data_IF_918894655670
#
_entry.id   IF_918894655670
#
_cell.length_a   1.000
_cell.length_b   1.000
_cell.length_c   1.000
_cell.angle_alpha   90.00
_cell.angle_beta   90.00
_cell.angle_gamma   90.00
#
_symmetry.space_group_name_H-M   'P 1'
#
loop_
_entity.id
_entity.type
_entity.pdbx_description
1 polymer ?
#
# COMPACT_ATOMS: atom_id res chain seq x y z
N UNK A 1 3.65 -9.03 5.45
CA UNK A 1 2.58 -9.61 6.06
C UNK A 1 2.98 -10.99 6.39
N UNK A 2 3.56 -11.78 5.71
CA UNK A 2 4.34 -13.12 6.24
C UNK A 2 5.61 -13.47 6.76
N UNK A 3 5.88 -12.24 6.99
CA UNK A 3 6.99 -11.77 8.09
C UNK A 3 6.78 -11.26 10.02
N UNK A 4 5.16 -10.44 9.46
CA UNK A 4 4.64 -10.46 10.69
C UNK A 4 3.80 -11.27 11.42
N UNK A 5 4.12 -12.53 10.92
CA UNK A 5 3.48 -14.03 11.29
C UNK A 5 1.90 -13.56 10.94
N UNK A 6 1.29 -13.18 10.17
CA UNK A 6 0.14 -12.40 9.48
C UNK A 6 -0.33 -13.88 8.55
N UNK A 7 -1.10 -14.76 8.91
CA UNK A 7 -1.56 -15.60 7.83
C UNK A 7 -2.27 -15.32 6.70
N UNK A 8 -1.55 -14.71 5.43
CA UNK A 8 -1.93 -13.76 4.56
C UNK A 8 -3.58 -15.22 3.76
N UNK A 9 -2.45 -16.15 3.78
CA UNK A 9 -3.56 -17.42 2.84
C UNK A 9 -3.98 -18.65 3.38
N UNK A 10 -4.74 -19.24 3.20
CA UNK A 10 -5.43 -20.73 3.51
C UNK A 10 -6.48 -20.13 4.36
N UNK A 11 -7.90 -21.41 4.86
CA UNK A 11 -9.01 -21.16 5.43
C UNK A 11 -8.87 -20.09 6.66
N UNK A 12 -8.95 -19.14 6.85
CA UNK A 12 -9.50 -17.99 7.96
C UNK A 12 -8.20 -17.03 8.18
N UNK A 13 -7.73 -17.15 6.43
CA UNK A 13 -6.66 -16.13 6.90
C UNK A 13 -7.48 -14.55 5.99
N UNK A 14 -6.39 -14.00 5.50
CA UNK A 14 -6.78 -12.48 5.68
C UNK A 14 -7.02 -12.36 4.07
N UNK A 15 -6.32 -13.10 2.86
CA UNK A 15 -6.94 -13.21 1.76
C UNK A 15 -8.19 -13.97 1.40
N UNK A 16 -8.75 -14.66 2.86
CA UNK A 16 -10.29 -14.93 2.46
C UNK A 16 -11.37 -13.46 2.81
N UNK A 17 -10.71 -13.40 3.88
CA UNK A 17 -11.56 -12.42 4.19
C UNK A 17 -11.38 -11.20 3.02
N UNK A 18 -10.17 -10.57 2.29
CA UNK A 18 -10.62 -10.17 1.22
C UNK A 18 -11.63 -10.57 0.41
N UNK A 19 -11.73 -11.91 -0.15
CA UNK A 19 -12.20 -12.22 -1.23
C UNK A 19 -13.62 -12.30 -0.63
N UNK A 20 -14.07 -12.66 0.35
CA UNK A 20 -15.65 -12.56 1.07
C UNK A 20 -16.30 -11.14 1.03
N UNK A 21 -15.42 -10.00 0.97
CA UNK A 21 -15.71 -8.41 1.15
C UNK A 21 -16.07 -7.90 -0.67
N UNK A 22 -15.43 -8.65 -1.19
CA UNK A 22 -15.56 -8.71 -2.82
C UNK A 22 -16.57 -9.30 -3.13
N UNK A 23 -17.10 -10.40 -2.73
CA UNK A 23 -18.41 -10.99 -2.85
C UNK A 23 -19.59 -10.34 -2.73
N UNK A 24 -19.52 -10.28 -0.99
CA UNK A 24 -20.35 -9.70 -0.49
C UNK A 24 -20.83 -7.92 -1.36
N UNK A 25 -20.00 -8.02 -2.25
CA UNK A 25 -19.97 -6.47 -2.56
C UNK A 25 -20.74 -6.45 -4.16
N UNK A 26 -20.59 -8.06 -4.70
CA UNK A 26 -20.95 -8.18 -6.03
C UNK A 26 -19.66 -7.97 -7.08
N UNK A 27 -18.31 -7.78 -6.59
CA UNK A 27 -17.17 -7.13 -6.84
C UNK A 27 -16.06 -8.45 -7.50
N UNK A 28 -15.16 -8.63 -8.58
CA UNK A 28 -14.63 -9.52 -8.94
C UNK A 28 -13.66 -9.56 -7.54
N UNK A 29 -13.09 -11.58 -7.41
CA UNK A 29 -12.93 -11.75 -6.20
C UNK A 29 -11.07 -11.13 -5.23
N UNK A 30 -10.76 -10.90 -6.99
CA UNK A 30 -9.65 -9.68 -6.74
C UNK A 30 -9.63 -8.34 -6.19
N UNK A 31 -10.55 -7.85 -6.29
CA UNK A 31 -11.04 -5.91 -5.97
C UNK A 31 -10.86 -5.87 -4.80
N UNK A 32 -10.14 -7.01 -3.70
CA UNK A 32 -9.53 -6.18 -2.58
C UNK A 32 -8.37 -6.77 -1.90
N UNK A 33 -7.74 -7.27 -3.07
CA UNK A 33 -6.06 -7.86 -2.91
C UNK A 33 -5.15 -6.88 -3.10
N UNK A 34 -5.74 -5.64 -2.89
CA UNK A 34 -4.74 -4.26 -2.65
C UNK A 34 -4.52 -3.79 -1.49
N UNK A 35 -3.67 -2.73 -0.95
CA UNK A 35 -3.53 -1.75 0.07
C UNK A 35 -4.95 -1.38 1.16
N UNK A 36 -5.42 -0.82 -0.34
CA UNK A 36 -6.76 -0.08 -0.01
C UNK A 36 -8.41 -1.35 0.81
N UNK A 37 -8.01 -2.86 0.64
CA UNK A 37 -8.49 -4.20 0.95
C UNK A 37 -8.13 -4.40 2.13
N UNK A 38 -6.34 -4.53 2.28
CA UNK A 38 -6.11 -4.65 3.52
C UNK A 38 -6.29 -3.65 4.55
N UNK A 39 -6.19 -2.35 4.59
CA UNK A 39 -6.39 -1.52 5.08
C UNK A 39 -7.89 -1.54 5.69
N UNK A 40 -8.86 -1.70 4.72
CA UNK A 40 -10.73 -2.07 5.19
C UNK A 40 -10.65 -3.24 5.93
N UNK A 41 -9.96 -4.07 6.06
CA UNK A 41 -10.03 -5.20 6.58
C UNK A 41 -9.55 -5.50 7.72
N UNK A 42 -8.22 -4.79 8.04
CA UNK A 42 -6.86 -5.21 8.83
C UNK A 42 -6.90 -4.25 9.60
N UNK A 43 -7.44 -2.42 9.38
CA UNK A 43 -7.05 -1.48 9.82
C UNK A 43 -7.84 0.11 10.32
N UNK A 44 -6.80 0.59 9.95
CA UNK A 44 -8.36 2.16 9.91
C UNK A 44 -7.38 3.29 8.61
N UNK A 45 -7.71 3.59 7.97
CA UNK A 45 -7.75 4.53 7.02
C UNK A 45 -7.55 6.16 7.52
N UNK A 46 -5.78 6.56 7.60
CA UNK A 46 -5.40 7.74 7.90
C UNK A 46 -5.87 8.92 7.17
N UNK A 47 -5.65 8.35 6.08
CA UNK A 47 -5.41 9.59 4.61
C UNK A 47 -6.42 8.66 3.68
N UNK A 48 -6.90 9.34 3.12
CA UNK A 48 -8.13 8.82 1.64
C UNK A 48 -8.11 10.30 0.78
N UNK A 49 -7.56 9.89 -0.37
CA UNK A 49 -7.86 11.05 -1.48
C UNK A 49 -8.49 10.09 -2.82
N UNK A 50 -9.24 10.98 -3.67
CA UNK A 50 -9.37 10.47 -4.71
C UNK A 50 -9.28 10.89 -6.18
N UNK A 51 -8.66 11.61 -7.01
CA UNK A 51 -8.88 12.22 -8.50
C UNK A 51 -9.55 12.08 -9.63
N UNK A 52 -10.20 12.18 -10.03
CA UNK A 52 -11.36 11.98 -11.13
C UNK A 52 -10.37 11.90 -12.52
N UNK A 53 -9.67 13.38 -12.56
CA UNK A 53 -8.39 13.39 -13.78
C UNK A 53 -7.48 13.92 -12.85
N UNK A 54 -6.53 14.00 -13.33
CA UNK A 54 -4.83 14.33 -12.71
C UNK A 54 -4.83 15.46 -13.93
N UNK A 55 -4.45 16.66 -13.51
CA UNK A 55 -4.12 18.57 -14.58
C UNK A 55 -3.06 18.51 -14.55
N UNK A 56 -2.70 18.63 -13.15
CA UNK A 56 -1.35 19.16 -13.22
C UNK A 56 -0.32 18.52 -11.97
N UNK A 57 0.12 17.19 -12.22
CA UNK A 57 0.80 16.05 -11.98
C UNK A 57 1.78 16.37 -10.60
N UNK A 58 2.75 17.44 -10.92
CA UNK A 58 3.49 17.67 -9.97
C UNK A 58 3.15 18.43 -8.50
N UNK A 59 1.90 19.13 -9.05
CA UNK A 59 1.38 20.20 -8.24
C UNK A 59 0.51 19.13 -6.85
N UNK A 60 -0.29 19.01 -7.71
CA UNK A 60 -0.90 17.77 -6.61
C UNK A 60 -0.35 16.85 -6.30
N UNK A 61 0.67 16.26 -6.83
CA UNK A 61 1.68 15.20 -5.89
C UNK A 61 2.34 15.99 -4.57
N UNK A 62 2.88 17.34 -4.79
CA UNK A 62 3.24 17.78 -3.94
C UNK A 62 2.18 18.41 -2.58
N UNK A 63 1.07 18.74 -3.52
CA UNK A 63 0.02 18.94 -2.31
C UNK A 63 -0.19 17.67 -1.32
N UNK A 64 -0.41 16.71 -1.81
CA UNK A 64 -0.71 15.29 -1.40
C UNK A 64 0.32 14.81 -0.30
N UNK A 65 1.71 15.12 -0.19
CA UNK A 65 2.61 15.00 0.33
C UNK A 65 2.57 15.61 1.04
N UNK A 66 2.17 17.08 1.30
CA UNK A 66 2.21 18.01 2.70
C UNK A 66 0.54 17.79 3.24
N UNK A 67 -0.37 17.13 2.94
CA UNK A 67 -1.31 16.71 3.20
C UNK A 67 -0.92 15.69 4.41
N UNK A 68 -0.49 14.55 3.64
CA UNK A 68 -0.07 13.14 4.79
C UNK A 68 1.48 13.20 5.66
N UNK A 69 1.78 14.46 5.25
CA UNK A 69 3.26 14.61 5.97
C UNK A 69 3.44 14.38 7.37
N UNK A 70 2.10 15.14 8.32
CA UNK A 70 2.56 15.22 9.66
C UNK A 70 1.70 13.88 10.04
N UNK A 71 1.16 13.13 9.33
CA UNK A 71 0.64 11.99 9.76
C UNK A 71 1.68 10.88 9.84
N UNK A 72 2.73 10.97 8.77
CA UNK A 72 3.57 10.01 8.64
C UNK A 72 4.19 9.61 9.47
N UNK A 73 3.92 8.27 9.67
CA UNK A 73 4.59 6.95 10.88
C UNK A 73 5.31 5.93 10.46
N UNK A 74 6.48 5.10 10.46
CA UNK A 74 6.97 3.68 9.97
C UNK A 74 5.64 2.80 10.03
N UNK A 75 5.74 2.21 9.11
CA UNK A 75 4.68 0.96 9.79
C UNK A 75 2.99 0.93 8.44
N UNK A 76 3.40 2.50 8.49
CA UNK A 76 2.20 2.74 7.61
C UNK A 76 1.77 2.28 6.71
N UNK A 77 0.51 1.44 5.61
CA UNK A 77 0.53 0.92 4.63
C UNK A 77 0.28 2.04 3.89
N UNK A 78 0.86 2.46 2.48
CA UNK A 78 0.26 3.27 1.32
C UNK A 78 -0.17 1.96 0.29
N UNK A 79 -1.30 2.85 -0.13
CA UNK A 79 -1.52 2.06 -1.78
C UNK A 79 -1.84 3.20 -2.90
N UNK A 80 -1.53 3.28 -3.78
CA UNK A 80 -2.01 4.05 -5.13
C UNK A 80 -2.66 3.21 -5.79
N UNK A 81 -3.64 3.34 -6.69
CA UNK A 81 -4.66 2.72 -6.96
C UNK A 81 -5.28 3.75 -8.38
N UNK A 82 -5.04 3.11 -9.64
CA UNK A 82 -5.53 3.71 -10.77
C UNK A 82 -6.15 2.28 -11.50
N UNK A 83 -6.65 2.88 -12.45
CA UNK A 83 -7.94 1.91 -13.50
C UNK A 83 -7.64 1.03 -13.54
N UNK A 84 -6.06 0.82 -14.49
CA UNK A 84 -5.64 -0.39 -14.81
C UNK A 84 -4.11 -0.93 -14.15
N UNK A 85 -3.87 0.05 -12.92
CA UNK A 85 -3.02 -0.22 -11.90
C UNK A 85 -2.88 0.13 -10.45
N UNK A 86 -2.63 -0.78 -10.12
CA UNK A 86 -1.94 -0.46 -8.48
C UNK A 86 -1.17 -0.82 -8.07
N UNK A 87 -0.41 -0.32 -6.85
CA UNK A 87 0.69 -0.61 -6.17
C UNK A 87 0.47 -0.24 -4.57
N UNK A 88 1.24 -1.19 -3.61
CA UNK A 88 1.00 -0.91 -2.12
C UNK A 88 2.13 -1.44 -1.60
N UNK A 89 2.50 -0.50 -0.65
CA UNK A 89 3.84 -0.65 0.16
C UNK A 89 3.88 -0.09 1.19
N UNK A 90 4.79 -0.31 2.26
CA UNK A 90 4.64 0.46 3.65
C UNK A 90 6.02 1.30 3.61
N UNK A 91 5.33 2.41 3.88
CA UNK A 91 6.54 3.68 4.72
C UNK A 91 7.14 3.60 5.75
N UNK A 92 8.40 3.80 5.19
CA UNK A 92 9.41 3.71 6.20
C UNK A 92 9.96 5.13 6.56
N UNK A 93 10.91 5.69 6.93
CA UNK A 93 11.81 6.34 7.50
C UNK A 93 13.82 6.22 7.37
N UNK A 94 14.49 6.62 6.32
CA UNK A 94 16.05 6.49 6.39
C UNK A 94 16.74 7.43 6.48
N UNK A 95 17.49 7.60 7.05
CA UNK A 95 18.27 8.84 7.00
C UNK A 95 17.78 10.38 7.39
N UNK A 96 16.27 9.91 7.69
CA UNK A 96 15.44 10.92 7.67
C UNK A 96 14.78 12.02 6.78
N UNK A 97 14.92 10.94 5.83
CA UNK A 97 14.23 10.78 5.09
C UNK A 97 12.72 9.85 5.07
N UNK A 98 11.50 10.39 4.45
CA UNK A 98 10.22 9.01 4.53
C UNK A 98 10.91 8.66 2.64
N UNK A 99 10.40 7.20 3.18
CA UNK A 99 10.42 6.25 1.96
C UNK A 99 9.48 5.16 2.22
N UNK A 100 9.39 4.55 1.16
CA UNK A 100 8.37 3.24 0.55
C UNK A 100 9.11 2.28 0.44
N UNK A 101 8.68 1.19 1.04
CA UNK A 101 8.91 -0.04 0.75
C UNK A 101 7.95 -0.79 0.35
N UNK A 102 8.74 -1.42 -1.00
CA UNK A 102 7.40 -2.07 -1.70
C UNK A 102 8.52 -3.65 -2.04
N UNK A 103 7.28 -4.79 -1.79
CA UNK A 103 7.65 -6.27 -2.29
C UNK A 103 7.03 -6.16 -3.49
N UNK A 104 7.73 -5.91 -4.92
CA UNK A 104 7.37 -5.93 -6.05
C UNK A 104 8.14 -5.94 -6.60
N UNK A 105 7.95 -6.34 -8.10
CA UNK A 105 9.65 -6.13 -9.01
C UNK A 105 9.60 -4.42 -9.71
N UNK A 106 11.17 -4.36 -9.10
CA UNK A 106 11.50 -2.88 -9.58
C UNK A 106 11.65 -2.28 -10.97
N UNK A 107 10.94 -1.14 -11.30
CA UNK A 107 11.30 -0.40 -12.08
C UNK A 107 11.47 1.36 -12.00
N UNK A 108 11.73 1.30 -10.60
CA UNK A 108 12.91 2.23 -10.64
C UNK A 108 13.71 2.26 -9.80
N UNK A 109 14.90 1.80 -10.23
CA UNK A 109 16.19 2.09 -9.25
C UNK A 109 17.04 2.90 -9.46
N UNK A 110 17.44 4.05 -8.47
CA UNK A 110 18.02 5.00 -8.11
C UNK A 110 19.36 4.22 -7.04
N UNK A 111 20.38 3.59 -7.57
CA UNK A 111 21.50 3.26 -7.20
C UNK A 111 22.04 1.63 -7.74
N UNK A 112 23.46 2.03 -8.17
CA UNK A 112 24.01 0.44 -8.81
C UNK A 112 23.90 -0.79 -7.89
N UNK A 113 23.14 -1.43 -8.68
CA UNK A 113 23.49 -2.95 -8.39
C UNK A 113 23.01 -3.89 -9.18
N UNK A 114 23.31 -5.19 -9.79
CA UNK A 114 23.23 -5.95 -10.16
C UNK A 114 22.28 -7.29 -9.72
N UNK A 115 20.64 -7.68 -10.54
CA UNK A 115 20.02 -8.19 -10.40
C UNK A 115 19.44 -8.79 -9.04
N UNK A 116 17.77 -9.50 -9.11
CA UNK A 116 17.31 -10.41 -8.39
C UNK A 116 16.15 -9.75 -7.45
N UNK A 117 14.90 -10.31 -7.59
CA UNK A 117 13.66 -9.78 -7.00
C UNK A 117 14.53 -9.53 -5.67
N UNK A 118 13.69 -8.04 -5.08
CA UNK A 118 14.40 -7.77 -3.67
C UNK A 118 13.32 -6.29 -3.65
N UNK A 119 13.38 -6.52 -2.18
CA UNK A 119 12.67 -5.05 -1.48
C UNK A 119 13.10 -3.99 -2.23
N UNK A 120 12.25 -3.43 -3.01
CA UNK A 120 12.95 -1.48 -3.29
C UNK A 120 11.89 -0.74 -2.33
N UNK A 121 13.19 0.09 -2.00
CA UNK A 121 13.44 0.81 -1.36
C UNK A 121 13.21 2.88 -1.79
N UNK A 122 12.30 3.39 -2.27
CA UNK A 122 12.38 4.55 -3.10
C UNK A 122 12.31 5.51 -2.01
N UNK A 123 12.38 6.73 -2.46
CA UNK A 123 11.78 8.06 -1.65
C UNK A 123 10.61 8.46 -1.73
N UNK A 124 9.70 8.83 -0.76
CA UNK A 124 8.15 8.84 -0.82
C UNK A 124 7.25 10.01 -1.66
N UNK A 125 8.20 11.09 -1.70
CA UNK A 125 7.62 11.70 -2.23
C UNK A 125 7.54 12.00 -3.43
N UNK A 126 8.74 11.12 -4.30
CA UNK A 126 9.22 10.86 -5.72
C UNK A 126 8.23 9.89 -6.23
N UNK A 127 7.92 9.22 -5.54
CA UNK A 127 6.70 7.70 -5.78
C UNK A 127 5.50 8.70 -5.90
N UNK A 128 5.18 9.74 -4.81
CA UNK A 128 3.72 9.87 -4.75
C UNK A 128 3.77 10.73 -6.32
N UNK A 129 4.77 11.36 -6.68
CA UNK A 129 4.90 12.43 -8.15
C UNK A 129 4.63 11.36 -9.56
N UNK A 130 5.52 10.05 -9.27
CA UNK A 130 5.27 8.87 -10.36
C UNK A 130 4.11 8.59 -10.22
N UNK A 131 3.47 8.10 -9.78
CA UNK A 131 1.91 7.92 -9.49
C UNK A 131 0.81 8.77 -10.62
N UNK A 132 1.15 10.31 -10.06
CA UNK A 132 0.12 11.39 -10.29
C UNK A 132 0.93 11.00 -11.72
N UNK A 133 2.14 11.03 -12.30
CA UNK A 133 2.66 10.97 -13.71
C UNK A 133 1.71 10.16 -14.78
N UNK A 134 2.02 9.02 -14.30
CA UNK A 134 1.59 7.65 -14.59
C UNK A 134 0.04 8.07 -14.96
N UNK A 135 -0.65 8.33 -13.79
CA UNK A 135 -2.39 8.34 -13.58
C UNK A 135 -2.50 9.56 -14.61
N UNK A 136 -1.90 10.36 -15.08
CA UNK A 136 -2.26 11.71 -16.47
C UNK A 136 -1.99 11.58 -17.61
N UNK A 137 -0.54 10.82 -17.42
CA UNK A 137 -0.13 9.97 -19.13
C UNK A 137 -1.22 8.93 -19.40
N UNK A 138 -1.81 8.57 -18.61
CA UNK A 138 -2.92 7.28 -18.86
C UNK A 138 -4.53 7.66 -18.93
N UNK A 139 -4.56 9.16 -18.64
CA UNK A 139 -5.96 10.00 -18.32
C UNK A 139 -6.91 9.14 -17.42
N UNK A 140 -6.49 8.24 -16.02
CA UNK A 140 -7.06 7.13 -15.27
C UNK A 140 -7.46 7.87 -14.39
N UNK A 141 -8.03 7.91 -13.45
CA UNK A 141 -8.29 8.45 -12.07
C UNK A 141 -7.33 7.78 -10.86
N UNK A 142 -6.65 8.26 -9.74
CA UNK A 142 -6.00 8.09 -9.13
C UNK A 142 -6.49 8.08 -7.66
N UNK A 143 -6.46 6.79 -6.98
CA UNK A 143 -6.46 6.84 -5.81
C UNK A 143 -5.49 6.55 -4.76
N UNK A 144 -5.10 7.08 -3.62
CA UNK A 144 -4.68 7.13 -2.66
C UNK A 144 -5.26 6.89 -1.43
N UNK A 145 -4.35 6.02 -0.42
CA UNK A 145 -4.82 5.41 0.55
C UNK A 145 -3.83 5.30 1.47
N UNK A 146 -3.64 5.98 2.46
CA UNK A 146 -2.67 5.62 3.70
C UNK A 146 -3.74 5.16 4.81
N UNK A 147 -3.36 3.84 5.20
CA UNK A 147 -3.96 3.39 6.42
C UNK A 147 -2.59 2.83 7.86
N UNK A 148 -3.04 2.89 8.89
CA UNK A 148 -2.42 2.07 9.53
C UNK A 148 -3.53 0.89 10.08
N UNK A 149 -2.33 -0.15 10.16
CA UNK A 149 -2.79 -1.64 10.54
C UNK A 149 -2.98 -1.18 12.28
N UNK A 150 -4.28 -2.14 12.56
CA UNK A 150 -4.29 -2.13 13.82
C UNK A 150 -4.07 -3.85 14.11
N UNK A 151 -2.96 -3.98 15.15
CA UNK A 151 -2.57 -4.78 15.36
C UNK A 151 -3.56 -5.81 16.62
N UNK A 152 -4.69 -5.57 16.82
CA UNK A 152 -5.92 -5.86 17.56
C UNK A 152 -6.36 -6.61 16.68
N UNK A 153 -6.59 -6.15 15.08
CA UNK A 153 -7.42 -6.67 14.08
C UNK A 153 -6.37 -7.77 13.54
N UNK A 154 -5.49 -7.42 13.05
CA UNK A 154 -4.51 -8.27 12.85
C UNK A 154 -4.57 -10.01 13.84
N UNK A 155 -4.74 -9.82 15.04
CA UNK A 155 -4.74 -10.80 16.02
C UNK A 155 -5.88 -11.76 15.45
N UNK A 156 -6.87 -11.48 14.37
CA UNK A 156 -8.00 -12.49 14.17
C UNK A 156 -7.31 -13.26 12.88
N UNK A 157 -6.23 -12.87 12.20
CA UNK A 157 -5.30 -13.95 11.37
C UNK A 157 -3.85 -13.92 11.62
N UNK A 158 -3.29 -13.76 12.99
CA UNK A 158 -2.05 -14.49 13.54
C UNK A 158 -2.19 -16.08 13.05
N UNK A 159 -1.10 -16.14 13.07
CA UNK A 159 -0.86 -18.14 12.96
C UNK A 159 -0.39 -18.29 14.54
N UNK A 160 -1.66 -18.67 14.74
CA UNK A 160 -1.28 -19.22 16.46
C UNK A 160 -0.32 -20.91 17.03
N UNK A 161 0.01 -21.18 15.34
CA UNK A 161 1.25 -22.25 15.45
C UNK A 161 2.25 -21.38 15.51
N UNK A 162 2.83 -20.38 15.53
CA UNK A 162 4.18 -19.74 15.50
C UNK A 162 3.85 -18.99 16.80
N UNK A 163 2.97 -18.62 17.25
CA UNK A 163 3.03 -18.43 18.56
C UNK A 163 3.39 -19.10 19.53
N UNK A 164 3.97 -19.77 19.50
CA UNK A 164 4.98 -20.27 20.95
C UNK A 164 6.31 -19.22 21.18
N UNK A 165 6.60 -18.63 21.79
CA UNK A 165 7.40 -18.17 22.43
C UNK A 165 7.16 -18.19 23.92
N UNK A 166 8.19 -19.18 24.22
CA UNK A 166 8.77 -19.15 25.93
C UNK A 166 8.32 -17.87 27.01
#
# INVERSE_FOLDING_TARGET
LKNLGVRYDGNGGLLEKLVKMAEDEGKPKNAYMNGEGIVAASGSTVYYKSFVKVKNPEIQAKEVFKEIEPYLKKGLILSFSAESKGHTGIISNKDNDWTFINSGRLDNQNYYSPLKKGVGEEKLQQEIENWFKLSHKLNESLKITVGEIKEEKLTAFLDKSKTKIV
#
